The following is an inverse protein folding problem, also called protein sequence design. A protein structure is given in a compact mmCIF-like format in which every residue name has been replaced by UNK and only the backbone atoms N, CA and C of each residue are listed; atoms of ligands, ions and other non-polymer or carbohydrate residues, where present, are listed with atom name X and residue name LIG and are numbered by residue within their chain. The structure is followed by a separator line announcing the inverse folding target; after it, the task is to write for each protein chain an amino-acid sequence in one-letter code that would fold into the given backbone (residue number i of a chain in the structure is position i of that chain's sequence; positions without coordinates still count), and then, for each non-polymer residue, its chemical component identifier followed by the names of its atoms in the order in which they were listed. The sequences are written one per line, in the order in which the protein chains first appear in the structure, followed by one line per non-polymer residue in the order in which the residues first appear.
data_IF_847115755333
#
_entry.id   IF_847115755333
#
_cell.length_a   1.000
_cell.length_b   1.000
_cell.length_c   1.000
_cell.angle_alpha   90.00
_cell.angle_beta   90.00
_cell.angle_gamma   90.00
#
_symmetry.space_group_name_H-M   'P 1'
#
loop_
_entity.id
_entity.type
_entity.pdbx_description
1 polymer ?
#
# COMPACT_ATOMS: atom_id res chain seq x y z
N UNK A 1 -13.30 -8.36 2.84
CA UNK A 1 -13.42 -9.19 0.96
C UNK A 1 -12.18 -8.97 0.54
N UNK A 2 -11.18 -9.89 -0.17
CA UNK A 2 -10.04 -9.86 -0.62
C UNK A 2 -10.21 -9.44 -1.94
N UNK A 3 -9.79 -8.48 -2.64
CA UNK A 3 -9.38 -8.48 -3.75
C UNK A 3 -7.95 -8.38 -4.51
N UNK A 4 -7.67 -9.41 -5.77
CA UNK A 4 -5.94 -9.81 -6.53
C UNK A 4 -6.47 -8.48 -7.23
N UNK A 5 -5.69 -7.68 -7.52
CA UNK A 5 -5.69 -7.02 -8.94
C UNK A 5 -3.61 -7.05 -9.50
N UNK A 6 -3.31 -6.71 -10.09
CA UNK A 6 -2.16 -7.12 -11.26
C UNK A 6 -2.02 -5.24 -11.47
N UNK A 7 -1.04 -4.47 -10.95
CA UNK A 7 -0.74 -2.97 -11.58
C UNK A 7 1.06 -3.33 -12.26
N UNK A 8 0.90 -2.03 -13.35
CA UNK A 8 1.91 -1.91 -13.54
C UNK A 8 3.23 -0.98 -12.72
N UNK A 9 4.25 -0.64 -13.10
CA UNK A 9 5.18 0.27 -12.35
C UNK A 9 4.51 1.56 -12.39
N UNK A 10 4.61 2.41 -11.60
CA UNK A 10 4.19 3.68 -11.65
C UNK A 10 2.75 3.82 -11.27
N UNK A 11 1.86 2.69 -11.18
CA UNK A 11 0.44 2.81 -10.83
C UNK A 11 0.03 2.90 -9.52
N UNK A 12 -0.99 3.39 -8.98
CA UNK A 12 -1.45 2.94 -8.16
C UNK A 12 -2.90 2.86 -7.77
N UNK A 13 -3.42 2.14 -6.05
CA UNK A 13 -4.50 1.74 -6.13
C UNK A 13 -5.08 2.51 -4.28
N UNK A 14 -6.24 2.68 -4.55
CA UNK A 14 -7.18 3.70 -3.34
C UNK A 14 -7.83 2.53 -2.84
N UNK A 15 -7.43 2.38 -1.64
CA UNK A 15 -8.50 2.07 -1.03
C UNK A 15 -9.39 3.66 -0.07
N UNK A 16 -10.59 2.90 0.07
CA UNK A 16 -11.19 4.08 0.78
C UNK A 16 -12.66 3.49 1.48
N UNK A 17 -12.42 4.07 2.64
CA UNK A 17 -13.79 3.45 3.71
C UNK A 17 -14.78 4.31 3.89
N UNK A 18 -16.31 4.20 4.83
CA UNK A 18 -17.40 4.90 4.25
C UNK A 18 -17.21 6.03 4.51
N UNK A 19 -16.49 6.35 5.65
CA UNK A 19 -15.92 8.21 5.93
C UNK A 19 -15.23 8.63 4.79
N UNK A 20 -14.71 8.33 3.78
CA UNK A 20 -14.40 9.29 2.75
C UNK A 20 -12.56 8.63 3.18
N UNK A 21 -11.98 8.47 3.94
CA UNK A 21 -10.81 8.47 4.02
C UNK A 21 -10.23 7.46 3.39
N UNK A 22 -8.98 7.47 3.04
CA UNK A 22 -8.14 7.17 1.59
C UNK A 22 -6.99 6.60 1.96
N UNK A 23 -6.40 5.41 1.80
CA UNK A 23 -5.11 5.02 1.62
C UNK A 23 -4.53 4.79 0.44
N UNK A 24 -3.34 5.44 -0.42
CA UNK A 24 -2.73 5.27 -1.33
C UNK A 24 -1.99 4.81 -1.26
N UNK A 25 -1.82 3.86 -2.58
CA UNK A 25 -0.83 2.54 -2.43
C UNK A 25 -0.12 2.53 -3.95
N UNK A 26 1.11 3.12 -3.70
CA UNK A 26 1.31 3.95 -5.48
C UNK A 26 2.84 2.49 -5.51
N UNK A 27 2.69 2.03 -6.93
CA UNK A 27 3.95 0.97 -7.18
C UNK A 27 4.59 1.39 -7.87
N UNK A 28 6.00 2.17 -7.18
CA UNK A 28 6.77 2.23 -7.82
C UNK A 28 7.90 2.02 -9.00
N UNK A 29 8.93 2.91 -9.73
CA UNK A 29 9.64 2.18 -10.78
C UNK A 29 10.89 2.07 -9.93
N UNK A 30 11.19 0.58 -10.47
CA UNK A 30 12.67 0.15 -10.07
C UNK A 30 13.29 -0.57 -11.47
N UNK A 31 14.28 -0.83 -12.05
CA UNK A 31 14.92 -1.20 -12.76
C UNK A 31 16.20 -2.02 -11.58
N UNK A 32 15.76 -4.05 -12.20
CA UNK A 32 16.74 -4.89 -11.99
C UNK A 32 16.47 -5.23 -10.24
N UNK A 33 15.78 -5.27 -9.79
CA UNK A 33 14.97 -5.46 -8.02
C UNK A 33 14.10 -6.98 -8.25
N UNK A 34 13.82 -7.76 -7.48
CA UNK A 34 13.52 -9.14 -7.31
C UNK A 34 12.36 -8.71 -6.58
N UNK A 35 12.03 -7.68 -5.69
CA UNK A 35 11.11 -6.94 -4.97
C UNK A 35 10.36 -5.57 -5.96
N UNK A 36 9.17 -5.67 -5.41
CA UNK A 36 8.31 -4.38 -5.77
C UNK A 36 8.47 -3.41 -4.89
N UNK A 37 8.56 -2.03 -5.30
CA UNK A 37 8.92 -1.26 -4.37
C UNK A 37 7.33 -0.53 -4.29
N UNK A 38 7.33 -0.04 -3.08
CA UNK A 38 5.64 0.48 -2.89
C UNK A 38 6.11 1.58 -1.79
N UNK A 39 5.21 2.89 -2.08
CA UNK A 39 4.67 3.60 -1.26
C UNK A 39 3.54 3.84 -1.28
N UNK A 40 3.38 3.85 0.40
CA UNK A 40 1.97 3.80 0.67
C UNK A 40 1.47 5.14 1.72
N UNK A 41 0.48 5.82 1.50
CA UNK A 41 0.31 6.96 2.08
C UNK A 41 -1.35 6.86 2.84
N UNK A 42 -0.89 7.10 4.12
CA UNK A 42 -2.26 7.09 4.67
C UNK A 42 -2.88 8.41 5.75
N UNK A 43 -3.86 8.39 5.92
CA UNK A 43 -4.07 9.47 7.35
C UNK A 43 -3.40 9.43 8.69
N UNK A 44 -3.13 10.44 9.50
CA UNK A 44 -2.29 10.39 10.33
C UNK A 44 -2.73 9.28 11.64
N UNK A 45 -4.63 9.07 11.58
CA UNK A 45 -5.38 8.21 12.67
C UNK A 45 -4.22 6.61 12.03
N UNK A 46 -3.67 6.21 10.80
CA UNK A 46 -3.27 4.98 10.71
C UNK A 46 -1.54 5.02 11.16
N UNK A 47 -1.34 3.72 11.50
CA UNK A 47 -0.47 3.15 11.46
C UNK A 47 0.29 1.99 10.30
N UNK A 48 1.39 2.26 9.31
CA UNK A 48 1.95 1.59 8.23
C UNK A 48 2.75 0.64 8.96
N UNK A 49 2.66 -0.73 9.01
CA UNK A 49 3.33 -1.73 9.70
C UNK A 49 4.29 -2.18 8.22
N UNK A 50 5.52 -2.91 8.17
CA UNK A 50 5.36 -4.09 7.44
C UNK A 50 5.46 -5.50 8.79
N UNK A 51 4.61 -6.30 8.11
CA UNK A 51 3.99 -7.77 8.78
C UNK A 51 5.17 -8.46 9.64
N UNK A 52 6.34 -8.83 9.41
CA UNK A 52 7.20 -8.86 10.07
C UNK A 52 8.05 -7.86 10.90
N UNK A 53 7.37 -6.85 10.54
CA UNK A 53 8.11 -6.07 12.01
C UNK A 53 6.86 -5.89 13.19
N UNK A 54 5.21 -6.00 12.81
CA UNK A 54 3.99 -6.16 13.36
C UNK A 54 4.00 -7.11 14.51
N UNK A 55 4.01 -6.35 15.83
CA UNK A 55 3.77 -6.85 17.16
C UNK A 55 2.32 -6.99 17.60
N UNK A 56 1.49 -7.76 17.46
CA UNK A 56 0.19 -7.70 17.93
C UNK A 56 0.74 -7.84 19.50
N UNK A 57 0.63 -6.73 20.59
CA UNK A 57 0.51 -6.00 21.98
C UNK A 57 -1.02 -6.62 22.69
#
# INVERSE_FOLDING_TARGET
MALQIRRNEGEKFLIVNEKGEKIEIKILEEHGHKQIPLSIEAPPNYKIWREEIYKEE
#
